data_IF_918311564215
#
_entry.id   IF_918311564215
#
_cell.length_a   1.000
_cell.length_b   1.000
_cell.length_c   1.000
_cell.angle_alpha   90.00
_cell.angle_beta   90.00
_cell.angle_gamma   90.00
#
_symmetry.space_group_name_H-M   'P 1'
#
loop_
_entity.id
_entity.type
_entity.pdbx_description
1 polymer ?
#
# COMPACT_ATOMS: atom_id res chain seq x y z
N UNK A 1 -11.17 9.27 -25.22
CA UNK A 1 -10.24 9.38 -23.94
C UNK A 1 -10.93 10.32 -23.44
N UNK A 2 -11.85 10.55 -21.52
CA UNK A 2 -11.87 11.69 -21.22
C UNK A 2 -11.21 11.34 -19.63
N UNK A 3 -11.06 13.13 -19.76
CA UNK A 3 -10.45 13.29 -17.89
C UNK A 3 -11.14 14.03 -17.65
N UNK A 4 -11.67 14.19 -16.53
CA UNK A 4 -12.38 14.41 -15.36
C UNK A 4 -11.72 15.46 -14.38
N UNK A 5 -11.97 16.40 -14.08
CA UNK A 5 -11.41 17.31 -13.27
C UNK A 5 -12.38 18.51 -12.70
N UNK A 6 -12.05 18.82 -11.50
CA UNK A 6 -12.78 20.17 -10.46
C UNK A 6 -11.79 20.96 -9.95
N UNK A 7 -12.16 22.32 -9.79
CA UNK A 7 -11.66 23.49 -8.90
C UNK A 7 -12.26 22.88 -6.66
N UNK A 8 -13.89 22.63 -7.27
CA UNK A 8 -14.12 22.16 -5.47
C UNK A 8 -15.06 21.03 -6.05
N UNK A 9 -15.21 20.79 -4.70
CA UNK A 9 -16.22 19.02 -5.01
C UNK A 9 -17.62 18.88 -5.68
N UNK A 10 -18.22 20.33 -6.04
CA UNK A 10 -19.49 20.34 -6.73
C UNK A 10 -19.89 20.92 -8.39
N UNK A 11 -18.70 21.04 -8.76
CA UNK A 11 -18.77 20.92 -10.39
C UNK A 11 -17.59 20.05 -10.96
N UNK A 12 -18.00 19.02 -11.73
CA UNK A 12 -17.16 18.15 -12.61
C UNK A 12 -16.99 19.14 -14.09
N UNK A 13 -15.89 18.80 -14.44
CA UNK A 13 -15.52 19.69 -15.87
C UNK A 13 -14.85 17.74 -16.71
N UNK A 14 -14.31 18.17 -17.59
CA UNK A 14 -14.10 17.04 -18.52
C UNK A 14 -13.41 18.04 -19.69
N UNK A 15 -11.98 17.22 -20.19
CA UNK A 15 -11.20 17.20 -21.23
C UNK A 15 -10.88 16.12 -22.03
N UNK A 16 -10.38 16.38 -23.01
CA UNK A 16 -9.75 15.08 -24.04
C UNK A 16 -8.32 14.75 -24.23
N UNK A 17 -7.87 15.63 -23.22
CA UNK A 17 -5.87 15.62 -23.43
C UNK A 17 -5.50 16.22 -21.79
N UNK A 18 -4.35 15.30 -21.66
CA UNK A 18 -3.61 16.36 -20.79
C UNK A 18 -3.11 17.83 -21.43
N UNK A 19 -2.58 17.98 -22.69
CA UNK A 19 -2.75 18.87 -23.24
C UNK A 19 -3.14 20.15 -22.95
N UNK A 20 -4.94 20.14 -23.40
CA UNK A 20 -6.26 20.85 -22.56
C UNK A 20 -5.96 21.38 -21.28
N UNK A 21 -5.42 20.23 -20.49
CA UNK A 21 -5.85 20.52 -18.79
C UNK A 21 -4.37 21.16 -18.43
N UNK A 22 -3.22 21.17 -19.21
CA UNK A 22 -2.45 22.01 -18.85
C UNK A 22 -2.20 23.35 -19.46
N UNK A 23 -2.98 23.66 -20.09
CA UNK A 23 -3.37 24.98 -20.60
C UNK A 23 -4.39 25.67 -19.80
N UNK A 24 -5.04 24.90 -18.91
CA UNK A 24 -6.04 26.18 -18.43
C UNK A 24 -5.21 26.90 -16.74
N UNK A 25 -5.85 28.06 -17.16
CA UNK A 25 -4.99 28.99 -16.61
C UNK A 25 -5.25 29.11 -14.72
N UNK A 26 -6.07 28.00 -14.85
CA UNK A 26 -6.43 27.80 -13.52
C UNK A 26 -6.04 26.36 -12.95
N UNK A 27 -5.28 26.11 -13.84
CA UNK A 27 -4.42 24.30 -13.34
C UNK A 27 -4.12 24.26 -12.39
N UNK A 28 -3.20 25.14 -11.44
CA UNK A 28 -2.78 24.48 -10.45
C UNK A 28 -4.18 24.66 -9.16
N UNK A 29 -4.92 25.11 -9.34
CA UNK A 29 -6.67 25.12 -8.85
C UNK A 29 -7.16 23.59 -8.32
N UNK A 30 -6.53 22.82 -9.65
CA UNK A 30 -7.45 21.80 -9.92
C UNK A 30 -7.45 20.68 -8.32
N UNK A 31 -8.49 20.04 -7.55
CA UNK A 31 -8.34 19.90 -6.24
C UNK A 31 -8.85 18.17 -6.84
N UNK A 32 -9.36 17.95 -7.97
CA UNK A 32 -9.75 16.40 -8.10
C UNK A 32 -9.56 16.22 -9.50
N UNK A 33 -8.65 14.99 -9.75
CA UNK A 33 -8.40 14.84 -10.85
C UNK A 33 -8.56 13.22 -11.52
N UNK A 34 -9.55 12.98 -12.07
CA UNK A 34 -9.69 11.76 -12.85
C UNK A 34 -9.17 11.26 -13.83
N UNK A 35 -8.42 10.80 -14.40
CA UNK A 35 -8.32 9.86 -15.67
C UNK A 35 -7.72 8.66 -15.65
N UNK A 36 -8.81 8.01 -15.01
CA UNK A 36 -8.90 6.35 -15.06
C UNK A 36 -9.35 5.94 -16.45
N UNK A 37 -8.73 4.52 -16.46
CA UNK A 37 -9.19 3.89 -18.09
C UNK A 37 -8.67 4.73 -19.59
N UNK A 38 -7.30 5.29 -19.54
CA UNK A 38 -7.21 5.83 -20.31
C UNK A 38 -5.43 5.59 -20.87
N UNK A 39 -5.32 4.70 -21.74
CA UNK A 39 -3.39 4.87 -22.19
C UNK A 39 -2.93 6.07 -22.00
N UNK A 40 -1.79 6.36 -21.18
CA UNK A 40 -0.95 6.96 -21.05
C UNK A 40 0.49 6.53 -21.33
N UNK A 41 1.20 7.34 -22.15
CA UNK A 41 2.67 6.81 -22.41
C UNK A 41 3.09 7.36 -20.79
N UNK A 42 2.76 8.77 -20.15
CA UNK A 42 2.97 9.11 -18.74
C UNK A 42 2.42 10.16 -18.30
N UNK A 43 2.11 10.42 -17.03
CA UNK A 43 1.45 11.28 -16.71
C UNK A 43 2.27 12.56 -16.08
N UNK A 44 1.53 13.76 -16.92
CA UNK A 44 2.17 14.94 -16.39
C UNK A 44 2.51 15.56 -15.00
N UNK A 45 3.62 16.61 -14.57
CA UNK A 45 3.35 17.43 -13.53
C UNK A 45 1.93 17.30 -13.11
N UNK A 46 1.79 17.23 -11.54
CA UNK A 46 0.25 17.31 -11.02
C UNK A 46 -0.05 18.57 -10.64
N UNK A 47 -1.03 18.88 -10.36
CA UNK A 47 -1.67 20.19 -10.01
C UNK A 47 -1.51 20.70 -8.57
N UNK A 48 -0.96 21.57 -8.09
CA UNK A 48 0.02 22.08 -7.14
C UNK A 48 -1.47 21.84 -5.96
N UNK A 49 -2.68 22.10 -6.15
CA UNK A 49 -3.82 21.65 -5.00
C UNK A 49 -4.40 20.97 -5.44
N UNK A 50 -4.02 19.74 -5.64
CA UNK A 50 -4.83 18.40 -6.14
C UNK A 50 -4.70 17.87 -4.78
N UNK A 51 -5.75 17.40 -4.37
CA UNK A 51 -6.64 16.23 -3.48
C UNK A 51 -6.59 15.02 -3.79
N UNK A 52 -7.13 14.92 -4.88
CA UNK A 52 -7.81 13.56 -5.06
C UNK A 52 -7.04 13.54 -6.46
N UNK A 53 -6.59 12.11 -6.62
CA UNK A 53 -6.18 11.37 -8.05
C UNK A 53 -6.71 10.07 -8.21
N UNK A 54 -7.69 9.90 -9.13
CA UNK A 54 -7.24 9.08 -9.77
C UNK A 54 -6.92 8.47 -11.20
N UNK A 55 -5.80 7.55 -11.49
CA UNK A 55 -4.87 7.03 -12.51
C UNK A 55 -5.07 5.58 -12.72
N UNK A 56 -5.99 5.19 -12.10
CA UNK A 56 -5.77 3.22 -12.26
C UNK A 56 -6.54 2.97 -13.97
N UNK A 57 -5.79 1.53 -13.96
CA UNK A 57 -6.09 1.28 -15.85
C UNK A 57 -5.99 2.11 -16.68
N UNK A 58 -4.63 3.17 -16.69
CA UNK A 58 -4.31 4.14 -17.49
C UNK A 58 -2.90 3.27 -18.26
N UNK A 59 -2.12 2.20 -17.30
CA UNK A 59 -1.17 1.59 -18.23
C UNK A 59 0.30 2.10 -18.90
N UNK A 60 0.58 3.08 -17.88
CA UNK A 60 1.89 4.11 -17.59
C UNK A 60 2.94 3.15 -17.93
N UNK A 61 3.15 3.66 -19.77
CA UNK A 61 4.33 3.15 -19.89
C UNK A 61 5.60 2.75 -19.15
N UNK A 62 5.69 4.22 -18.62
CA UNK A 62 6.97 4.35 -17.88
C UNK A 62 7.10 3.24 -16.45
N UNK A 63 6.11 2.99 -16.18
CA UNK A 63 5.72 2.00 -14.80
C UNK A 63 5.96 2.94 -13.67
N UNK A 64 5.82 4.28 -13.53
CA UNK A 64 6.48 5.18 -12.57
C UNK A 64 5.00 6.45 -12.39
N UNK A 65 4.66 7.07 -11.20
CA UNK A 65 4.19 8.10 -11.39
C UNK A 65 4.77 9.33 -11.01
N UNK A 66 4.99 11.03 -11.43
CA UNK A 66 5.47 11.39 -10.99
C UNK A 66 5.49 11.98 -9.53
N UNK A 67 5.94 13.07 -9.19
CA UNK A 67 6.13 13.61 -7.89
C UNK A 67 4.31 13.83 -7.22
N UNK A 68 3.47 13.35 -5.98
CA UNK A 68 2.70 13.48 -6.01
C UNK A 68 2.47 15.28 -5.26
N UNK A 69 1.56 15.83 -5.51
CA UNK A 69 1.27 17.39 -4.46
C UNK A 69 1.00 17.05 -2.85
N UNK A 70 1.59 17.95 -2.23
CA UNK A 70 1.58 17.83 -0.64
C UNK A 70 0.10 17.85 -0.17
N UNK A 71 -0.49 18.31 -1.20
CA UNK A 71 -1.89 18.83 -1.25
C UNK A 71 -2.71 16.80 -0.80
N UNK A 72 -2.56 16.07 -1.34
CA UNK A 72 -3.30 15.31 -1.91
C UNK A 72 -3.38 14.39 -0.52
N UNK A 73 -4.75 13.73 -0.69
CA UNK A 73 -5.06 12.76 0.39
C UNK A 73 -5.98 11.76 -0.18
N UNK A 74 -5.84 11.46 -1.38
CA UNK A 74 -6.26 10.28 -2.26
C UNK A 74 -5.81 9.86 -3.22
N UNK A 75 -5.08 8.75 -3.55
CA UNK A 75 -4.14 8.12 -4.64
C UNK A 75 -4.63 6.78 -4.55
N UNK A 76 -5.23 6.46 -5.93
CA UNK A 76 -5.84 5.24 -6.86
C UNK A 76 -4.86 5.23 -8.08
N UNK A 77 -4.20 4.48 -7.97
CA UNK A 77 -3.03 4.05 -8.74
C UNK A 77 -3.06 2.01 -9.27
N UNK A 78 -4.60 2.17 -8.91
CA UNK A 78 -4.54 0.36 -9.25
C UNK A 78 -4.29 0.11 -11.43
N UNK A 79 -3.98 -1.08 -11.12
CA UNK A 79 -3.68 -1.63 -12.44
C UNK A 79 -2.98 -1.02 -13.32
N UNK A 80 -1.61 -0.55 -13.11
CA UNK A 80 -0.40 0.22 -14.00
C UNK A 80 0.36 -0.57 -14.19
N UNK A 81 0.69 -1.57 -13.70
CA UNK A 81 1.81 -2.57 -13.64
C UNK A 81 3.23 -1.86 -13.35
N UNK A 82 3.23 -0.46 -12.19
CA UNK A 82 3.89 -0.13 -11.64
C UNK A 82 4.88 -1.05 -11.34
N UNK A 83 6.34 -0.25 -10.70
CA UNK A 83 7.59 -1.06 -10.23
C UNK A 83 7.63 -0.78 -8.39
N UNK A 84 7.15 0.83 -8.55
CA UNK A 84 7.99 1.94 -6.97
C UNK A 84 6.86 2.71 -7.52
N UNK A 85 6.66 2.97 -5.82
CA UNK A 85 5.58 4.61 -6.33
C UNK A 85 6.63 5.28 -5.34
N UNK A 86 6.29 6.85 -5.82
CA UNK A 86 7.63 7.69 -5.26
C UNK A 86 6.45 8.20 -3.75
N UNK A 87 7.69 9.36 -3.31
CA UNK A 87 7.31 9.19 -1.79
C UNK A 87 5.97 10.09 -1.55
N UNK A 88 5.56 9.09 -0.67
CA UNK A 88 3.65 9.89 -0.64
C UNK A 88 4.07 10.83 0.62
N UNK A 89 2.93 12.00 -0.02
CA UNK A 89 2.87 12.94 0.80
C UNK A 89 1.87 12.74 2.46
N UNK A 90 2.87 13.46 3.45
CA UNK A 90 2.27 13.66 5.04
C UNK A 90 0.84 13.28 4.91
N UNK A 91 -0.37 13.99 4.13
CA UNK A 91 -1.41 14.48 4.23
C UNK A 91 -2.43 13.22 3.55
N UNK A 92 -2.22 12.31 2.90
CA UNK A 92 -2.40 11.14 2.35
C UNK A 92 -3.16 10.43 3.49
N UNK A 93 -4.82 9.49 3.26
CA UNK A 93 -5.36 9.37 3.98
C UNK A 93 -6.10 7.99 2.84
N UNK A 94 -5.64 8.15 2.09
CA UNK A 94 -6.38 6.65 1.39
C UNK A 94 -5.20 6.12 0.28
N UNK A 95 -4.65 5.29 0.56
CA UNK A 95 -3.54 4.40 -1.08
C UNK A 95 -4.58 3.23 -1.65
N UNK A 96 -4.65 3.34 -2.77
CA UNK A 96 -5.00 2.42 -3.68
C UNK A 96 -3.81 2.06 -4.61
N UNK A 97 -3.37 0.74 -4.60
CA UNK A 97 -2.26 0.57 -5.66
C UNK A 97 -2.11 -0.70 -6.04
N UNK A 98 -3.53 -1.52 -6.00
CA UNK A 98 -3.78 -3.04 -6.49
C UNK A 98 -3.41 -3.45 -7.78
N UNK A 99 -3.19 -4.36 -7.41
CA UNK A 99 -2.68 -4.73 -8.83
C UNK A 99 -1.54 -4.63 -10.13
N UNK A 100 -0.73 -4.34 -9.12
CA UNK A 100 0.62 -3.36 -10.05
C UNK A 100 1.97 -4.30 -9.54
N UNK A 101 3.17 -4.10 -9.87
CA UNK A 101 4.08 -4.54 -9.62
C UNK A 101 5.30 -4.64 -8.62
N UNK A 102 4.48 -3.65 -7.37
CA UNK A 102 5.71 -3.10 -6.53
C UNK A 102 6.00 -4.39 -5.84
N UNK A 103 7.30 -4.41 -5.30
CA UNK A 103 8.76 -5.68 -5.14
C UNK A 103 8.50 -4.53 -3.27
N UNK A 104 8.04 -3.15 -3.39
CA UNK A 104 8.23 -2.61 -1.92
C UNK A 104 7.45 -1.46 -2.07
N UNK A 105 6.83 -0.78 -0.52
CA UNK A 105 5.95 0.05 -0.40
C UNK A 105 6.99 1.53 0.30
N UNK A 106 7.08 2.46 -0.19
CA UNK A 106 7.71 3.61 0.50
C UNK A 106 6.87 4.03 2.10
N UNK A 107 8.13 4.43 2.55
CA UNK A 107 6.90 5.15 4.34
C UNK A 107 5.59 5.53 3.78
N UNK A 108 4.92 4.70 4.74
CA UNK A 108 3.43 5.01 4.89
C UNK A 108 3.50 6.08 5.86
N UNK A 109 2.35 7.39 5.35
CA UNK A 109 2.17 8.64 6.15
C UNK A 109 1.57 8.58 7.04
N UNK A 110 1.82 8.71 8.60
CA UNK A 110 0.68 8.72 9.99
C UNK A 110 -0.31 8.80 9.61
N UNK A 111 -1.02 9.48 8.73
CA UNK A 111 -2.51 9.96 8.49
C UNK A 111 -3.30 8.75 7.39
N UNK A 112 -2.49 7.92 7.41
CA UNK A 112 -3.62 6.39 6.26
C UNK A 112 -3.90 5.84 7.07
N UNK A 113 -5.69 6.34 6.67
CA UNK A 113 -6.48 5.32 7.39
C UNK A 113 -6.67 4.05 6.26
N UNK A 114 -6.60 3.95 5.14
CA UNK A 114 -6.79 2.91 3.99
C UNK A 114 -5.65 2.47 3.11
N UNK A 115 -5.60 1.28 3.08
CA UNK A 115 -4.15 0.93 2.48
C UNK A 115 -4.70 -0.41 1.59
N UNK A 116 -4.43 -0.55 0.08
CA UNK A 116 -5.35 -1.63 -0.45
C UNK A 116 -3.67 -1.52 -1.32
N UNK A 117 -3.57 -3.12 -1.21
CA UNK A 117 -2.10 -3.07 -2.39
C UNK A 117 -1.88 -4.61 -3.08
N UNK A 118 -3.10 -5.02 -2.06
CA UNK A 118 -3.47 -6.81 -2.90
C UNK A 118 -2.72 -6.40 -4.39
N UNK A 119 -2.87 -8.38 -4.92
CA UNK A 119 -1.98 -8.41 -6.27
C UNK A 119 -0.48 -7.36 -6.62
N UNK A 120 0.35 -8.02 -5.62
CA UNK A 120 1.47 -6.82 -5.77
C UNK A 120 2.38 -8.52 -5.66
N UNK A 121 3.75 -7.99 -5.76
CA UNK A 121 5.04 -9.22 -5.21
C UNK A 121 5.63 -8.59 -3.79
N UNK A 122 5.25 -7.73 -2.82
CA UNK A 122 5.28 -7.09 -1.66
C UNK A 122 6.11 -8.59 -1.01
N UNK A 123 7.12 -8.63 -0.34
CA UNK A 123 8.04 -9.54 0.81
C UNK A 123 7.18 -9.33 2.09
N UNK A 124 7.76 -7.93 2.28
CA UNK A 124 7.45 -7.12 3.50
C UNK A 124 6.08 -5.82 3.29
N UNK A 125 5.90 -5.87 4.45
CA UNK A 125 4.95 -4.46 4.84
C UNK A 125 6.19 -3.78 5.34
N UNK A 126 6.08 -1.71 5.32
CA UNK A 126 6.45 -0.87 6.07
C UNK A 126 5.87 -0.93 7.59
N UNK A 127 6.44 0.21 8.12
CA UNK A 127 5.39 -0.16 9.43
C UNK A 127 4.27 0.62 9.11
N UNK A 128 3.32 0.52 9.87
CA UNK A 128 1.61 0.36 9.78
C UNK A 128 1.43 1.89 10.36
N UNK A 129 0.93 2.65 9.91
CA UNK A 129 0.47 4.13 10.69
C UNK A 129 -0.50 3.64 11.58
N UNK A 130 -0.57 4.29 13.12
CA UNK A 130 -1.26 4.36 14.18
C UNK A 130 -2.80 4.23 13.84
N UNK A 131 -3.08 5.29 13.40
CA UNK A 131 -4.53 5.39 12.85
C UNK A 131 -5.11 4.72 11.66
N UNK A 132 -4.35 3.61 10.99
CA UNK A 132 -4.81 2.71 9.67
C UNK A 132 -6.33 1.47 10.01
N UNK A 133 -6.70 2.02 9.91
CA UNK A 133 -8.64 1.29 9.61
C UNK A 133 -8.86 0.14 9.06
N UNK A 134 -8.30 0.50 7.53
CA UNK A 134 -8.02 -0.80 6.80
C UNK A 134 -7.18 -1.14 6.05
N UNK A 135 -6.88 -2.37 5.95
CA UNK A 135 -5.89 -3.08 5.41
C UNK A 135 -5.24 -3.98 4.74
N UNK A 136 -5.68 -4.06 3.52
CA UNK A 136 -5.79 -5.08 2.31
C UNK A 136 -4.20 -5.19 1.54
N UNK A 137 -4.22 -6.20 1.88
CA UNK A 137 -2.42 -7.07 0.98
C UNK A 137 -2.24 -8.71 1.16
N UNK A 138 -3.49 -8.82 0.40
CA UNK A 138 -3.83 -10.02 -0.13
C UNK A 138 -3.03 -10.19 -1.31
N UNK A 139 -2.51 -11.91 -1.62
CA UNK A 139 -2.07 -12.36 -2.76
C UNK A 139 -0.60 -11.71 -3.43
N UNK A 140 0.31 -11.40 -2.03
CA UNK A 140 1.60 -10.58 -2.05
C UNK A 140 2.46 -11.97 -1.83
N UNK A 141 3.99 -11.76 -1.09
CA UNK A 141 4.65 -12.89 -1.34
C UNK A 141 5.14 -12.50 0.70
N UNK A 142 4.09 -11.44 1.15
CA UNK A 142 4.44 -11.60 2.79
C UNK A 142 5.13 -12.53 3.37
N UNK A 143 6.00 -12.28 4.30
CA UNK A 143 6.58 -13.82 5.05
C UNK A 143 6.02 -13.49 6.13
N UNK A 144 6.05 -12.33 6.93
CA UNK A 144 6.07 -11.70 8.35
C UNK A 144 5.05 -10.09 7.89
N UNK A 145 4.34 -9.77 9.47
CA UNK A 145 3.06 -8.74 9.37
C UNK A 145 4.28 -8.14 10.38
N UNK A 146 3.92 -6.61 9.86
CA UNK A 146 4.48 -5.97 11.26
C UNK A 146 3.39 -5.73 12.11
N UNK A 147 3.95 -4.85 13.13
CA UNK A 147 2.83 -4.64 14.25
C UNK A 147 1.72 -4.00 13.89
N UNK A 148 0.41 -4.79 14.11
CA UNK A 148 -0.81 -4.65 13.39
C UNK A 148 -1.37 -3.10 14.58
N UNK A 149 -1.54 -2.12 14.54
CA UNK A 149 -2.41 -0.76 14.83
C UNK A 149 -3.32 -1.75 15.67
N UNK A 150 -3.76 -1.08 16.95
CA UNK A 150 -4.93 -1.10 17.76
C UNK A 150 -6.32 -0.06 17.14
N UNK A 151 -6.00 0.99 16.11
CA UNK A 151 -7.37 1.05 15.51
C UNK A 151 -7.66 0.04 14.06
N UNK A 152 -7.20 -0.74 14.05
CA UNK A 152 -7.50 -1.71 12.45
C UNK A 152 -8.37 -2.14 12.88
N UNK A 153 -9.32 -2.30 11.94
CA UNK A 153 -11.04 -2.63 11.96
C UNK A 153 -11.19 -3.75 10.64
N UNK A 154 -10.16 -3.78 9.89
CA UNK A 154 -10.08 -4.47 8.70
C UNK A 154 -9.21 -4.97 8.07
N UNK A 155 -8.53 -6.08 8.02
CA UNK A 155 -7.15 -6.70 7.73
C UNK A 155 -7.70 -8.15 7.02
N UNK A 156 -6.82 -7.89 5.31
CA UNK A 156 -6.97 -8.66 4.53
C UNK A 156 -5.80 -8.98 3.97
N UNK A 157 -5.12 -10.29 4.32
CA UNK A 157 -3.94 -11.03 4.00
C UNK A 157 -4.00 -11.91 3.71
N UNK A 158 -4.46 -12.46 2.96
CA UNK A 158 -5.24 -13.70 2.43
C UNK A 158 -4.01 -14.44 1.54
N UNK A 159 -3.60 -15.11 0.51
CA UNK A 159 -2.89 -15.95 -0.44
C UNK A 159 -1.18 -15.25 -0.08
N UNK A 160 -0.67 -15.09 1.24
CA UNK A 160 0.96 -14.45 1.16
C UNK A 160 1.54 -15.79 1.83
N UNK A 161 2.96 -15.82 2.04
CA UNK A 161 3.64 -16.63 2.86
C UNK A 161 3.99 -16.11 4.48
N UNK A 162 2.96 -16.13 4.99
CA UNK A 162 2.87 -15.86 6.38
C UNK A 162 2.96 -17.05 7.13
N UNK A 163 4.12 -16.80 7.98
CA UNK A 163 4.77 -18.31 8.76
C UNK A 163 4.11 -18.16 9.98
N UNK A 164 3.68 -16.94 10.51
CA UNK A 164 4.01 -16.46 11.80
C UNK A 164 2.34 -15.28 11.61
N UNK A 165 1.67 -15.39 12.69
CA UNK A 165 0.83 -14.29 12.58
C UNK A 165 0.90 -13.45 14.41
N UNK A 166 0.75 -11.65 13.96
CA UNK A 166 0.97 -11.12 15.19
C UNK A 166 0.15 -11.36 16.07
N UNK A 167 0.07 -10.55 17.31
CA UNK A 167 -1.06 -10.41 18.11
C UNK A 167 -2.59 -10.28 17.52
N UNK A 168 -3.34 -10.14 17.11
CA UNK A 168 -4.50 -9.31 16.75
C UNK A 168 -5.15 -7.92 17.86
N UNK A 169 -5.71 -6.71 17.66
CA UNK A 169 -6.06 -6.15 18.30
C UNK A 169 -7.76 -6.55 18.13
N UNK A 170 -7.75 -6.30 19.98
CA UNK A 170 -9.27 -6.66 20.31
C UNK A 170 -10.35 -5.93 19.12
N UNK A 171 -10.29 -4.32 18.86
CA UNK A 171 -11.48 -4.13 17.95
C UNK A 171 -11.15 -4.54 16.78
N UNK A 172 -10.08 -5.94 16.02
CA UNK A 172 -10.43 -5.72 14.66
C UNK A 172 -11.76 -6.48 14.35
N UNK A 173 -12.45 -6.30 13.19
CA UNK A 173 -14.19 -7.06 13.15
C UNK A 173 -14.02 -7.71 12.41
N UNK A 174 -12.48 -7.50 11.14
CA UNK A 174 -13.37 -9.11 10.26
C UNK A 174 -11.39 -9.08 9.88
N UNK A 175 -11.32 -10.57 9.24
CA UNK A 175 -9.45 -10.18 9.09
C UNK A 175 -9.73 -12.05 8.30
N UNK A 176 -9.03 -11.70 7.36
CA UNK A 176 -8.97 -12.83 6.12
C UNK A 176 -7.60 -13.12 6.18
N UNK A 177 -6.82 -14.39 6.40
CA UNK A 177 -5.83 -14.70 6.56
C UNK A 177 -5.46 -16.69 6.17
N UNK A 178 -6.55 -16.75 5.14
CA UNK A 178 -6.39 -18.08 4.65
C UNK A 178 -5.26 -17.96 3.22
N UNK A 179 -4.82 -19.56 3.23
CA UNK A 179 -3.74 -19.73 1.65
C UNK A 179 -2.54 -18.88 2.61
N UNK A 180 -2.08 -19.37 3.94
CA UNK A 180 -0.68 -19.10 4.37
C UNK A 180 -0.43 -19.98 5.15
N UNK A 181 0.65 -20.59 5.19
CA UNK A 181 1.48 -21.35 6.45
C UNK A 181 1.39 -21.51 7.28
N UNK A 182 0.95 -20.42 8.25
CA UNK A 182 0.64 -20.38 9.53
C UNK A 182 -1.12 -20.32 9.25
N UNK A 183 -2.13 -19.82 8.75
CA UNK A 183 -3.20 -20.67 8.44
C UNK A 183 -3.92 -22.53 8.91
N UNK A 184 -2.86 -22.95 7.78
CA UNK A 184 -2.80 -24.54 8.15
C UNK A 184 -2.09 -25.27 9.47
N UNK A 185 -1.08 -24.36 10.07
CA UNK A 185 -0.83 -24.58 11.31
C UNK A 185 -1.59 -24.31 12.18
N UNK A 186 -2.10 -23.22 12.28
CA UNK A 186 -3.47 -23.17 12.99
C UNK A 186 -4.71 -24.09 13.16
N UNK A 187 -5.31 -24.16 12.03
CA UNK A 187 -5.65 -25.29 11.68
C UNK A 187 -5.61 -26.71 12.34
N UNK A 188 -4.29 -27.16 11.84
CA UNK A 188 -3.75 -28.43 12.41
C UNK A 188 -3.33 -28.67 13.58
N UNK A 189 -2.94 -27.70 14.60
CA UNK A 189 -2.63 -27.67 15.98
C UNK A 189 -2.87 -27.32 16.54
N UNK A 190 -4.08 -25.92 16.16
CA UNK A 190 -4.74 -25.34 17.23
C UNK A 190 -6.30 -25.77 17.08
N UNK A 191 -6.86 -27.14 15.86
CA UNK A 191 -8.34 -26.57 15.88
C UNK A 191 -8.96 -25.74 15.51
N UNK A 192 -8.44 -24.87 15.00
CA UNK A 192 -8.98 -22.97 14.16
C UNK A 192 -8.62 -22.12 15.22
N UNK A 193 -8.50 -22.43 16.51
CA UNK A 193 -8.32 -21.40 17.24
C UNK A 193 -7.13 -20.37 17.97
N UNK A 194 -7.66 -19.41 17.54
CA UNK A 194 -6.16 -17.96 17.74
C UNK A 194 -5.58 -18.20 19.19
N UNK A 195 -6.71 -18.04 20.32
CA UNK A 195 -6.45 -18.13 21.68
C UNK A 195 -5.43 -19.18 21.85
N UNK A 196 -5.81 -20.19 21.88
CA UNK A 196 -4.44 -21.48 21.58
C UNK A 196 -3.22 -20.98 21.28
N UNK A 197 -3.11 -20.86 19.77
CA UNK A 197 -2.12 -19.99 19.17
C UNK A 197 -1.70 -19.12 19.72
N UNK A 198 -2.02 -17.90 20.17
CA UNK A 198 -1.48 -16.68 20.57
C UNK A 198 -1.15 -16.90 22.15
N UNK A 199 -1.21 -18.06 23.15
CA UNK A 199 -0.87 -18.48 23.95
C UNK A 199 0.86 -18.93 23.91
N UNK A 200 0.84 -19.56 22.77
CA UNK A 200 2.00 -19.75 22.69
C UNK A 200 3.55 -18.86 21.63
N UNK A 201 2.63 -18.33 20.41
CA UNK A 201 3.18 -17.51 19.30
C UNK A 201 3.64 -16.03 19.45
N UNK A 202 3.13 -15.28 20.37
CA UNK A 202 2.08 -13.82 20.09
C UNK A 202 4.04 -12.86 20.25
N UNK A 203 4.38 -12.95 21.80
CA UNK A 203 5.40 -11.87 21.97
C UNK A 203 6.94 -12.49 21.03
N UNK A 204 6.86 -13.10 20.19
CA UNK A 204 7.74 -14.11 19.81
C UNK A 204 7.99 -13.18 17.79
N UNK A 205 6.61 -13.24 17.15
CA UNK A 205 5.87 -12.81 15.93
C UNK A 205 6.23 -11.26 15.94
N UNK A 206 6.05 -10.60 16.94
CA UNK A 206 5.76 -8.95 16.90
C UNK A 206 6.94 -8.20 16.79
N UNK A 207 7.85 -9.22 18.19
CA UNK A 207 9.40 -8.76 18.36
C UNK A 207 10.55 -9.20 16.68
N UNK A 208 9.84 -10.28 16.06
CA UNK A 208 10.94 -10.88 14.69
C UNK A 208 10.02 -9.66 13.75
N UNK A 209 9.20 -9.19 13.22
CA UNK A 209 8.37 -8.11 12.49
C UNK A 209 9.03 -6.89 12.61
N UNK A 210 9.32 -6.23 14.18
CA UNK A 210 9.91 -5.03 14.59
C UNK A 210 11.17 -5.07 14.21
N UNK A 211 12.18 -6.04 14.74
CA UNK A 211 13.38 -6.08 13.92
C UNK A 211 13.47 -6.49 12.73
N UNK A 212 13.09 -7.03 12.08
CA UNK A 212 12.68 -7.02 10.56
C UNK A 212 13.13 -5.56 9.47
N UNK A 213 11.82 -4.42 10.67
CA UNK A 213 11.13 -3.30 10.19
C UNK A 213 13.07 -2.33 9.99
N UNK A 214 13.56 -2.56 11.78
CA UNK A 214 14.71 -1.81 12.07
C UNK A 214 15.99 -2.16 11.10
N UNK A 215 15.95 -3.15 10.65
CA UNK A 215 17.33 -3.98 10.00
C UNK A 215 17.15 -3.14 8.39
N UNK A 216 15.83 -3.35 8.20
CA UNK A 216 15.50 -2.73 6.70
C UNK A 216 15.42 -1.05 6.86
N UNK A 217 14.61 -0.41 7.84
CA UNK A 217 14.65 1.05 7.30
C UNK A 217 15.61 2.03 7.88
N UNK A 218 16.06 1.65 9.39
CA UNK A 218 16.79 2.36 10.27
C UNK A 218 18.67 2.12 9.86
N UNK A 219 19.05 3.29 9.39
CA UNK A 219 20.18 3.27 9.13
C UNK A 219 21.62 3.03 10.02
N UNK A 220 21.47 2.93 11.03
CA UNK A 220 22.09 2.09 11.97
C UNK A 220 22.62 0.49 11.92
N UNK A 221 21.98 -0.21 11.26
CA UNK A 221 21.58 -1.49 11.22
C UNK A 221 22.70 -1.99 9.56
N UNK A 222 23.15 -1.37 8.94
CA UNK A 222 23.33 -1.45 7.16
C UNK A 222 23.75 -2.46 7.46
N UNK A 223 24.83 -3.12 8.40
CA UNK A 223 25.09 -5.00 7.85
C UNK A 223 23.53 -5.92 7.63
N UNK A 224 22.67 -5.69 8.99
CA UNK A 224 21.94 -6.46 9.16
C UNK A 224 20.85 -6.37 8.07
N UNK A 225 20.86 -4.66 7.51
CA UNK A 225 20.46 -4.62 5.88
C UNK A 225 20.43 -5.30 5.13
N UNK A 226 22.09 -4.99 4.77
CA UNK A 226 22.79 -6.20 3.81
C UNK A 226 22.46 -7.24 3.55
N UNK A 227 22.48 -8.00 4.90
CA UNK A 227 22.19 -9.37 5.04
C UNK A 227 21.06 -10.27 4.60
N UNK A 228 20.16 -9.11 5.33
CA UNK A 228 18.39 -9.23 4.72
C UNK A 228 18.47 -9.01 3.08
N UNK A 229 18.58 -8.27 2.82
CA UNK A 229 18.68 -7.91 1.08
C UNK A 229 19.81 -8.80 0.47
N UNK A 230 20.54 -9.75 0.79
CA UNK A 230 20.90 -10.81 0.24
C UNK A 230 20.46 -11.81 0.44
N UNK A 231 19.53 -12.07 1.41
CA UNK A 231 18.89 -13.61 1.39
C UNK A 231 17.38 -13.69 0.74
N UNK A 232 17.09 -12.26 0.23
CA UNK A 232 15.66 -12.02 -0.23
C UNK A 232 16.03 -12.10 -1.72
N UNK A 233 17.37 -11.87 -2.28
CA UNK A 233 17.71 -12.11 -3.37
C UNK A 233 17.48 -13.36 -3.89
N UNK A 234 17.89 -13.92 -2.96
CA UNK A 234 17.98 -15.56 -3.35
C UNK A 234 16.97 -16.39 -3.14
N UNK A 235 15.45 -15.91 -3.19
CA UNK A 235 14.08 -16.62 -2.91
C UNK A 235 13.65 -15.95 -3.42
N UNK A 236 13.95 -15.34 -5.04
CA UNK A 236 13.29 -14.76 -6.12
C UNK A 236 13.80 -15.22 -7.20
N UNK A 237 14.98 -16.67 -7.43
CA UNK A 237 15.06 -17.31 -8.50
C UNK A 237 14.34 -18.91 -8.65
#
# INVERSE_FOLDING_TARGET
>A
MVIKYSFYYNRQYTCNSFVQLIQLKNYNSITYLDCSNIYIKKLPKLPHNLEYLNCSYTWIETKLLPELPKSLKKLYCNFNGLNVLPILPNNLTSLQCISNNLNELPKLPDNLNELYCDHNNLPILPELPLNLIKLYCGHNNLIILPKIPDSLKEMWVYRNQLTILPKLPNGLKTYYYSCNPVHNYINNNCAGDLDIYNKENTIFANKLGVWFLECKYNPKYKYCRNWINSKYDSLML
#
